data_IF_663002767925
#
_entry.id   IF_663002767925
#
_cell.length_a   1.000
_cell.length_b   1.000
_cell.length_c   1.000
_cell.angle_alpha   90.00
_cell.angle_beta   90.00
_cell.angle_gamma   90.00
#
_symmetry.space_group_name_H-M   'P 1'
#
loop_
_entity.id
_entity.type
_entity.pdbx_description
1 polymer ?
#
# COMPACT_ATOMS: atom_id res chain seq x y z
N UNK A 1 16.09 -21.75 3.24
CA UNK A 1 15.05 -20.81 2.74
C UNK A 1 14.77 -20.04 3.75
N UNK A 2 14.14 -18.82 3.34
CA UNK A 2 13.41 -18.16 4.86
C UNK A 2 11.68 -18.55 4.68
N UNK A 3 11.79 -19.58 5.97
CA UNK A 3 10.01 -20.55 5.82
C UNK A 3 9.26 -19.21 5.35
N UNK A 4 8.20 -19.22 4.59
CA UNK A 4 7.60 -18.20 5.08
C UNK A 4 6.08 -18.27 5.71
N UNK A 5 6.05 -19.29 6.40
CA UNK A 5 5.28 -20.02 7.82
C UNK A 5 5.85 -19.20 8.64
N UNK A 6 6.92 -18.54 9.10
CA UNK A 6 7.70 -17.95 10.48
C UNK A 6 7.44 -16.37 10.18
N UNK A 7 7.47 -15.88 9.00
CA UNK A 7 7.09 -14.54 8.84
C UNK A 7 5.27 -14.30 8.92
N UNK A 8 4.56 -15.14 8.50
CA UNK A 8 2.99 -15.08 9.01
C UNK A 8 2.98 -15.16 10.25
N UNK A 9 3.61 -16.65 10.84
CA UNK A 9 3.28 -16.53 12.38
C UNK A 9 4.00 -15.21 13.36
N UNK A 10 5.37 -14.82 13.12
CA UNK A 10 5.19 -13.14 13.54
C UNK A 10 4.37 -12.47 13.28
N UNK A 11 3.86 -12.53 12.64
CA UNK A 11 2.87 -11.46 11.90
C UNK A 11 1.38 -11.80 12.69
N UNK A 12 0.91 -13.15 13.22
CA UNK A 12 -0.23 -13.14 14.09
C UNK A 12 -0.52 -12.92 14.99
N UNK A 13 1.50 -12.78 16.06
CA UNK A 13 2.31 -12.55 16.92
C UNK A 13 1.73 -11.33 17.65
N UNK A 14 2.05 -10.80 16.28
CA UNK A 14 2.14 -8.97 16.45
C UNK A 14 0.55 -8.59 16.33
N UNK A 15 -0.44 -9.03 15.25
CA UNK A 15 -1.83 -8.45 15.33
C UNK A 15 -2.29 -9.16 17.27
N UNK A 16 -1.93 -9.98 17.64
CA UNK A 16 -2.70 -10.31 18.97
C UNK A 16 -2.03 -9.72 19.60
N UNK A 17 -0.69 -8.95 19.93
CA UNK A 17 -0.09 -8.44 21.21
C UNK A 17 -0.54 -6.64 20.64
N UNK A 18 -0.42 -6.29 19.47
CA UNK A 18 -1.10 -5.17 19.06
C UNK A 18 -2.86 -4.60 19.69
N UNK A 19 -3.31 -5.74 20.06
CA UNK A 19 -4.48 -5.99 20.90
C UNK A 19 -4.79 -5.76 22.21
N UNK A 20 -3.15 -5.44 22.91
CA UNK A 20 -3.14 -5.60 23.87
C UNK A 20 -2.80 -4.36 24.70
N UNK A 21 -1.17 -4.29 23.52
CA UNK A 21 -0.49 -2.90 23.76
C UNK A 21 0.04 -2.68 22.55
N UNK A 22 0.43 -0.50 22.57
CA UNK A 22 0.71 -0.01 21.60
C UNK A 22 2.25 -0.57 20.98
N UNK A 23 2.51 -0.77 19.75
CA UNK A 23 3.72 -1.05 18.97
C UNK A 23 5.08 -0.78 19.53
N UNK A 24 5.13 0.29 20.50
CA UNK A 24 5.90 1.01 20.85
C UNK A 24 6.35 0.38 22.05
N UNK A 25 5.72 -0.62 23.09
CA UNK A 25 5.49 -1.17 24.25
C UNK A 25 5.89 -3.05 23.56
N UNK A 26 5.85 -2.84 22.41
CA UNK A 26 6.47 -4.42 22.20
C UNK A 26 7.31 -4.60 21.64
N UNK A 27 8.10 -5.97 22.30
CA UNK A 27 9.78 -6.27 22.05
C UNK A 27 9.63 -7.20 21.31
N UNK A 28 11.07 -7.39 20.36
CA UNK A 28 11.34 -9.08 19.80
C UNK A 28 11.18 -10.14 20.96
N UNK A 29 11.03 -10.09 22.37
CA UNK A 29 11.33 -11.38 23.11
C UNK A 29 9.82 -11.05 23.53
N UNK A 30 8.47 -10.52 23.54
CA UNK A 30 7.30 -10.75 23.05
C UNK A 30 7.49 -12.12 22.44
N UNK A 31 7.26 -10.98 20.92
CA UNK A 31 7.00 -12.19 19.68
C UNK A 31 7.82 -13.48 19.41
N UNK A 32 8.96 -13.40 19.74
CA UNK A 32 9.85 -14.88 19.85
C UNK A 32 9.65 -15.57 20.86
N UNK A 33 9.13 -15.03 21.89
CA UNK A 33 8.12 -15.94 22.96
C UNK A 33 7.01 -16.85 22.41
N UNK A 34 5.85 -16.01 22.13
CA UNK A 34 4.79 -15.98 21.84
C UNK A 34 4.71 -16.95 20.63
N UNK A 35 6.27 -17.16 19.74
CA UNK A 35 6.04 -17.99 18.74
C UNK A 35 6.75 -19.00 18.56
N UNK A 36 7.37 -19.19 19.85
CA UNK A 36 8.66 -20.27 20.30
C UNK A 36 9.93 -20.56 19.36
N UNK A 37 10.13 -18.91 19.05
CA UNK A 37 11.16 -19.42 17.83
C UNK A 37 12.58 -18.67 19.07
N UNK A 38 13.76 -18.24 18.10
CA UNK A 38 15.00 -17.23 18.62
C UNK A 38 14.58 -16.08 18.14
N UNK A 39 15.52 -14.96 19.11
CA UNK A 39 15.60 -13.79 18.62
C UNK A 39 16.69 -13.58 16.90
N UNK A 40 17.31 -14.68 16.97
CA UNK A 40 17.68 -14.81 15.52
C UNK A 40 17.53 -15.45 14.84
N UNK A 41 16.38 -16.02 14.44
CA UNK A 41 15.23 -16.41 13.65
C UNK A 41 14.55 -15.24 12.99
N UNK A 42 14.32 -14.14 14.18
CA UNK A 42 13.50 -12.95 14.16
C UNK A 42 14.16 -12.35 13.28
N UNK A 43 15.50 -11.90 13.35
CA UNK A 43 16.51 -11.01 13.02
C UNK A 43 16.87 -11.53 11.41
N UNK A 44 16.84 -13.03 10.84
CA UNK A 44 16.77 -13.14 9.42
C UNK A 44 15.65 -12.83 8.56
N UNK A 45 14.82 -12.49 9.27
CA UNK A 45 13.36 -12.36 8.50
C UNK A 45 13.16 -10.79 8.82
N UNK A 46 13.36 -10.28 9.72
CA UNK A 46 12.81 -8.72 10.18
C UNK A 46 14.20 -8.03 10.48
N UNK A 47 14.43 -6.98 10.30
CA UNK A 47 15.48 -6.50 10.96
C UNK A 47 14.83 -5.84 12.15
N UNK A 48 13.79 -5.22 12.35
CA UNK A 48 13.24 -4.59 13.54
C UNK A 48 11.19 -4.81 13.82
N UNK A 49 10.73 -4.15 14.94
CA UNK A 49 9.43 -4.45 14.66
C UNK A 49 8.57 -4.03 13.54
N UNK A 50 9.02 -2.79 13.38
CA UNK A 50 8.78 -1.77 12.29
C UNK A 50 8.56 -2.75 10.92
N UNK A 51 9.87 -3.18 10.39
CA UNK A 51 10.41 -4.05 9.07
C UNK A 51 9.24 -5.50 9.31
N UNK A 52 8.75 -5.61 10.49
CA UNK A 52 7.93 -6.73 10.50
C UNK A 52 6.16 -5.76 10.36
N UNK A 53 6.26 -4.48 10.62
CA UNK A 53 4.48 -3.97 10.61
C UNK A 53 4.63 -3.89 9.41
N UNK A 54 5.59 -3.16 8.58
CA UNK A 54 5.41 -2.84 7.25
C UNK A 54 5.13 -4.22 6.38
N UNK A 55 5.93 -5.26 6.76
CA UNK A 55 5.65 -6.27 5.85
C UNK A 55 4.32 -7.27 6.28
N UNK A 56 3.78 -7.08 7.31
CA UNK A 56 2.45 -7.40 7.82
C UNK A 56 1.61 -6.52 6.86
N UNK A 57 1.36 -5.08 7.31
CA UNK A 57 0.78 -4.25 6.08
C UNK A 57 0.33 -4.47 4.83
N UNK A 58 1.68 -5.00 4.24
CA UNK A 58 1.79 -5.11 2.79
C UNK A 58 1.42 -6.08 2.39
N UNK A 59 1.53 -7.58 3.32
CA UNK A 59 0.80 -8.86 3.14
C UNK A 59 -0.44 -8.73 3.13
N UNK A 60 -1.19 -8.21 3.90
CA UNK A 60 -2.54 -8.27 4.62
C UNK A 60 -3.22 -7.59 3.16
N UNK A 61 -2.85 -5.78 2.46
CA UNK A 61 -3.69 -5.50 1.54
C UNK A 61 -2.87 -5.78 0.52
N UNK A 62 -2.15 -6.74 -0.25
CA UNK A 62 -1.35 -7.71 -1.16
C UNK A 62 -2.42 -8.97 -1.23
N UNK A 63 -2.72 -9.65 -0.17
CA UNK A 63 -3.83 -10.45 -0.39
C UNK A 63 -5.33 -9.76 -0.83
N UNK A 64 -5.27 -8.80 0.13
CA UNK A 64 -6.58 -8.14 0.32
C UNK A 64 -6.89 -8.13 -1.39
N UNK A 65 -5.97 -7.25 -2.11
CA UNK A 65 -6.12 -6.93 -3.95
C UNK A 65 -6.27 -8.00 -4.54
N UNK A 66 -6.44 -9.06 -4.48
CA UNK A 66 -6.68 -10.71 -4.98
C UNK A 66 -6.41 -10.61 -6.66
N UNK A 67 -5.89 -10.14 -6.91
CA UNK A 67 -5.16 -9.56 -8.58
C UNK A 67 -5.75 -8.95 -9.53
N UNK A 68 -6.64 -7.88 -8.76
CA UNK A 68 -7.61 -6.43 -9.20
C UNK A 68 -6.97 -5.55 -9.86
N UNK A 69 -6.04 -5.81 -10.53
CA UNK A 69 -4.79 -4.80 -10.78
C UNK A 69 -4.72 -4.21 -12.24
N UNK A 70 -5.71 -4.38 -12.74
CA UNK A 70 -6.11 -4.16 -14.34
C UNK A 70 -6.68 -2.64 -14.78
N UNK A 71 -6.92 -2.19 -15.88
CA UNK A 71 -7.76 -1.13 -15.83
C UNK A 71 -8.89 -1.42 -16.05
N UNK A 72 -9.58 -2.01 -16.40
CA UNK A 72 -11.00 -2.41 -15.70
C UNK A 72 -11.79 -2.55 -14.37
N UNK A 73 -10.35 -2.75 -13.53
CA UNK A 73 -10.70 -3.60 -12.18
C UNK A 73 -10.13 -2.88 -11.24
N UNK A 74 -9.78 -1.88 -11.73
CA UNK A 74 -8.42 -1.29 -10.87
C UNK A 74 -9.14 -0.25 -9.66
N UNK A 75 -10.42 0.14 -10.08
CA UNK A 75 -11.56 0.68 -9.21
C UNK A 75 -11.63 -0.17 -7.71
N UNK A 76 -12.27 -1.73 -8.34
CA UNK A 76 -12.49 -2.41 -7.73
C UNK A 76 -10.97 -2.79 -6.11
N UNK A 77 -9.82 -2.80 -6.78
CA UNK A 77 -8.43 -3.28 -6.37
C UNK A 77 -8.55 -1.72 -5.57
N UNK A 78 -9.28 -0.32 -5.67
CA UNK A 78 -8.54 0.67 -5.00
C UNK A 78 -9.94 0.48 -3.90
N UNK A 79 -11.00 0.20 -3.92
CA UNK A 79 -11.93 -0.39 -2.93
C UNK A 79 -11.30 -1.41 -2.04
N UNK A 80 -10.72 -2.58 -2.44
CA UNK A 80 -10.24 -3.51 -1.49
C UNK A 80 -9.21 -3.22 -0.80
N UNK A 81 -8.52 -2.41 -0.93
CA UNK A 81 -7.81 -1.48 -0.25
C UNK A 81 -7.91 -0.92 0.93
N UNK A 82 -9.18 -0.02 0.39
CA UNK A 82 -9.61 0.58 1.65
C UNK A 82 -10.54 0.05 2.60
N UNK A 83 -11.09 -1.57 2.26
CA UNK A 83 -11.87 -2.79 2.98
C UNK A 83 -10.34 -3.04 3.89
N UNK A 84 -9.13 -3.27 3.37
CA UNK A 84 -8.45 -4.04 4.04
C UNK A 84 -8.09 -3.57 5.25
N UNK A 85 -7.84 -1.76 4.96
CA UNK A 85 -7.22 -1.06 6.43
C UNK A 85 -8.49 -0.66 7.03
N UNK A 86 -9.78 -0.58 6.44
CA UNK A 86 -11.02 -0.91 7.67
C UNK A 86 -10.94 -1.86 8.48
N UNK A 87 -10.98 -3.19 7.93
CA UNK A 87 -10.96 -4.43 8.52
C UNK A 87 -9.90 -4.25 9.90
N UNK A 88 -8.89 -3.85 9.66
CA UNK A 88 -7.50 -3.68 10.38
C UNK A 88 -7.87 -2.46 11.07
N UNK A 89 -9.13 -1.74 11.19
CA UNK A 89 -8.93 -0.39 11.70
C UNK A 89 -7.69 -0.01 12.89
N UNK A 90 -7.90 -0.95 14.35
CA UNK A 90 -7.01 -1.12 15.97
C UNK A 90 -5.60 -0.93 15.01
N UNK A 91 -5.30 -2.02 14.28
CA UNK A 91 -4.37 -2.09 13.79
C UNK A 91 -3.51 -1.23 13.23
N UNK A 92 -4.18 -0.22 12.73
CA UNK A 92 -3.87 0.67 11.70
C UNK A 92 -3.81 1.92 12.27
N UNK A 93 -4.62 2.32 13.56
CA UNK A 93 -4.68 3.45 14.27
C UNK A 93 -3.09 3.22 15.55
N UNK A 94 -3.28 1.87 15.76
CA UNK A 94 -1.84 1.95 16.49
C UNK A 94 -0.83 2.50 15.44
N UNK A 95 -0.64 1.65 14.55
CA UNK A 95 0.43 1.62 13.80
C UNK A 95 0.74 3.28 13.49
N UNK A 96 -0.18 3.90 13.25
CA UNK A 96 -0.26 5.27 12.80
C UNK A 96 -0.08 5.99 13.89
N UNK A 97 -0.37 6.14 14.81
CA UNK A 97 0.28 6.73 16.11
C UNK A 97 1.53 6.53 16.85
N UNK A 98 2.23 5.32 16.46
CA UNK A 98 3.45 5.01 16.60
C UNK A 98 4.63 5.06 15.64
N UNK A 99 4.01 5.01 14.37
CA UNK A 99 5.34 5.17 13.37
C UNK A 99 5.17 7.01 12.89
N UNK A 100 6.48 6.98 12.66
CA UNK A 100 6.66 8.51 11.85
C UNK A 100 5.72 8.51 10.60
N UNK A 101 5.29 9.25 10.14
CA UNK A 101 4.17 9.54 9.00
C UNK A 101 5.30 9.32 7.91
N UNK A 102 6.09 9.65 7.54
CA UNK A 102 7.84 8.83 6.69
C UNK A 102 7.17 7.47 6.55
N UNK A 103 7.61 6.71 7.31
CA UNK A 103 7.55 5.19 7.77
C UNK A 103 6.00 5.07 6.81
N UNK A 104 4.45 5.54 7.57
CA UNK A 104 3.88 4.81 7.04
C UNK A 104 3.11 5.30 5.18
N UNK A 105 3.77 6.51 5.38
CA UNK A 105 4.00 7.14 3.54
C UNK A 105 4.72 6.06 2.47
N UNK A 106 5.64 5.42 2.87
CA UNK A 106 6.67 4.57 2.59
C UNK A 106 5.91 3.08 1.83
N UNK A 107 5.22 2.44 3.15
CA UNK A 107 3.99 1.64 2.85
C UNK A 107 3.26 1.65 2.21
N UNK A 108 2.24 3.06 2.16
CA UNK A 108 1.09 2.91 0.88
C UNK A 108 1.48 3.51 0.08
N UNK A 109 2.68 4.49 -0.23
CA UNK A 109 3.29 4.34 -1.77
C UNK A 109 3.92 3.08 -2.59
N UNK A 110 4.44 2.00 -1.49
CA UNK A 110 4.71 0.70 -2.33
C UNK A 110 3.65 0.10 -2.71
N UNK A 111 2.46 -0.60 -2.08
CA UNK A 111 1.39 -0.69 -2.35
C UNK A 111 0.46 0.04 -3.38
N UNK A 112 0.50 1.01 -3.63
CA UNK A 112 -0.37 1.61 -4.38
C UNK A 112 0.37 1.79 -5.41
N UNK A 113 2.04 2.03 -5.71
CA UNK A 113 2.59 2.40 -6.95
C UNK A 113 2.24 1.17 -7.57
N UNK A 114 2.32 -0.17 -7.13
CA UNK A 114 1.89 -1.84 -7.92
C UNK A 114 1.02 -1.89 -8.21
N UNK A 115 -0.34 -1.42 -7.94
CA UNK A 115 -1.62 -1.12 -8.17
C UNK A 115 -1.75 0.18 -10.32
N UNK A 116 -1.26 1.18 -9.38
CA UNK A 116 -0.98 1.74 -10.81
C UNK A 116 0.13 1.72 -11.56
N UNK A 117 0.97 1.25 -11.21
CA UNK A 117 1.75 0.73 -12.33
C UNK A 117 1.14 -0.51 -13.15
N UNK A 118 0.83 -1.48 -12.77
CA UNK A 118 0.33 -1.98 -13.14
C UNK A 118 -1.28 -1.74 -14.88
N UNK A 119 -1.38 -0.88 -14.13
CA UNK A 119 -2.55 -0.35 -14.97
C UNK A 119 -2.17 0.70 -16.39
N UNK A 120 -1.53 1.19 -15.75
CA UNK A 120 -0.21 2.28 -16.90
C UNK A 120 0.63 1.35 -18.00
N UNK A 121 1.10 0.49 -17.52
CA UNK A 121 1.81 -0.03 -17.69
C UNK A 121 0.60 -1.49 -18.92
N UNK A 122 -0.40 -1.62 -18.75
CA UNK A 122 -1.39 -1.85 -19.25
C UNK A 122 -2.13 -0.96 -20.65
N UNK A 123 -2.30 -0.23 -20.20
CA UNK A 123 -3.08 1.19 -20.91
C UNK A 123 -2.04 1.76 -22.08
N UNK A 124 -0.85 1.65 -22.04
CA UNK A 124 0.54 2.29 -22.40
C UNK A 124 0.87 0.87 -23.42
N UNK A 125 0.81 0.04 -23.52
CA UNK A 125 0.69 -0.93 -24.62
C UNK A 125 0.73 0.24 -26.18
N UNK A 126 2.21 -0.15 -26.96
CA UNK A 126 1.86 0.36 -28.06
C UNK A 126 2.06 1.76 -28.56
N UNK A 127 2.19 2.86 -27.18
CA UNK A 127 2.34 3.79 -26.86
C UNK A 127 3.66 4.68 -27.15
N UNK A 128 3.82 5.78 -27.55
CA UNK A 128 5.10 5.92 -27.69
C UNK A 128 5.78 6.84 -26.65
N UNK A 129 6.13 5.94 -25.41
CA UNK A 129 5.88 6.41 -24.02
C UNK A 129 7.02 5.54 -23.50
N UNK A 130 7.89 6.51 -22.93
CA UNK A 130 9.64 5.47 -21.86
C UNK A 130 8.78 5.53 -20.68
N UNK A 131 9.72 4.42 -19.90
CA UNK A 131 9.47 3.77 -18.73
C UNK A 131 9.66 5.52 -17.44
N UNK A 132 9.96 6.31 -18.03
CA UNK A 132 10.50 7.82 -16.80
C UNK A 132 9.11 8.24 -17.09
N UNK A 133 8.78 8.29 -18.06
CA UNK A 133 7.41 8.98 -18.18
C UNK A 133 5.89 7.99 -17.80
N UNK A 134 6.09 6.73 -17.59
CA UNK A 134 5.07 5.72 -17.14
C UNK A 134 5.72 5.76 -15.08
N UNK A 135 6.31 6.01 -14.96
CA UNK A 135 6.99 6.17 -13.86
C UNK A 135 6.01 7.72 -12.90
N UNK A 136 6.78 8.38 -13.94
CA UNK A 136 6.15 9.79 -13.89
C UNK A 136 4.53 9.96 -13.28
N UNK A 137 3.69 9.17 -14.29
CA UNK A 137 2.39 9.49 -14.24
C UNK A 137 2.05 8.57 -12.96
N UNK A 138 3.00 7.47 -12.63
CA UNK A 138 2.31 6.34 -11.52
C UNK A 138 2.44 6.78 -10.11
N UNK A 139 3.83 8.10 -10.16
CA UNK A 139 3.95 8.54 -9.18
C UNK A 139 2.91 9.71 -8.71
N UNK A 140 2.62 10.21 -9.69
CA UNK A 140 1.63 11.58 -9.21
C UNK A 140 0.52 10.98 -9.11
N UNK A 141 -0.06 9.98 -9.34
CA UNK A 141 -1.88 9.43 -8.83
C UNK A 141 -1.21 8.68 -7.64
N UNK A 142 0.18 7.85 -7.47
CA UNK A 142 0.21 7.48 -6.11
C UNK A 142 0.32 8.51 -4.83
N UNK A 143 0.67 10.00 -5.33
CA UNK A 143 0.81 10.56 -3.96
C UNK A 143 -0.38 11.09 -3.94
N UNK A 144 -1.68 11.14 -5.20
CA UNK A 144 -2.41 11.73 -4.48
C UNK A 144 -3.57 10.77 -3.99
N UNK A 145 -3.44 9.27 -3.98
CA UNK A 145 -4.04 8.33 -3.07
C UNK A 145 -3.83 8.55 -1.95
N UNK A 146 -2.70 8.22 -2.08
CA UNK A 146 -1.97 8.45 -0.58
C UNK A 146 -2.25 9.45 0.33
N UNK A 147 -2.13 10.85 -0.28
CA UNK A 147 -2.58 12.10 0.46
C UNK A 147 -3.87 11.57 0.95
N UNK A 148 -4.94 11.23 -0.02
CA UNK A 148 -6.52 10.81 0.52
C UNK A 148 -6.21 9.92 1.87
N UNK A 149 -5.94 9.07 1.45
CA UNK A 149 -6.12 8.06 2.55
C UNK A 149 -5.49 8.27 3.92
N UNK A 150 -4.04 8.94 3.92
CA UNK A 150 -3.74 9.37 5.28
C UNK A 150 -4.23 10.41 5.74
N UNK A 151 -5.50 10.99 4.87
CA UNK A 151 -6.41 12.37 5.41
C UNK A 151 -7.45 11.55 6.66
N UNK A 152 -8.12 10.38 5.52
CA UNK A 152 -8.99 9.70 6.34
C UNK A 152 -8.44 8.99 7.37
N UNK A 153 -6.81 8.57 7.26
CA UNK A 153 -7.39 7.95 8.55
C UNK A 153 -6.18 8.66 10.00
N UNK A 154 -6.04 9.81 9.66
CA UNK A 154 -5.74 11.29 10.62
C UNK A 154 -6.90 11.58 11.16
N UNK A 155 -7.92 11.04 10.49
CA UNK A 155 -9.21 11.90 11.11
C UNK A 155 -10.05 10.61 12.13
N UNK A 156 -9.35 9.84 11.97
CA UNK A 156 -9.86 8.29 12.52
C UNK A 156 -10.64 7.24 12.32
N UNK A 157 -10.49 7.13 10.67
CA UNK A 157 -11.44 6.36 9.57
C UNK A 157 -12.90 6.61 9.68
N UNK A 158 -13.67 7.51 9.74
CA UNK A 158 -14.99 8.05 10.29
C UNK A 158 -15.55 8.57 8.98
N UNK A 159 -15.43 9.05 8.17
CA UNK A 159 -15.80 9.04 6.94
C UNK A 159 -16.11 7.67 6.37
N UNK A 160 -17.42 7.36 5.27
CA UNK A 160 -17.55 6.47 4.47
C UNK A 160 -16.84 6.23 3.61
N UNK A 161 -15.86 5.17 3.52
CA UNK A 161 -15.10 5.23 2.33
C UNK A 161 -14.76 4.90 1.35
N UNK A 162 -16.50 4.37 0.76
CA UNK A 162 -16.94 4.37 -0.20
C UNK A 162 -17.41 5.18 -1.18
N UNK A 163 -17.38 6.41 -0.66
CA UNK A 163 -17.93 8.29 -0.98
C UNK A 163 -16.45 8.41 -1.27
N UNK A 164 -15.23 8.23 -0.60
CA UNK A 164 -14.49 8.29 -0.98
C UNK A 164 -13.75 7.88 -1.82
N UNK A 165 -13.60 6.31 -2.06
CA UNK A 165 -13.24 5.54 -3.63
C UNK A 165 -13.89 5.99 -4.62
N UNK A 166 -15.30 6.25 -4.45
CA UNK A 166 -16.35 7.15 -5.78
C UNK A 166 -15.61 8.17 -5.96
N UNK A 167 -15.32 8.97 -5.24
CA UNK A 167 -14.53 10.39 -5.37
C UNK A 167 -13.56 10.69 -6.25
N UNK A 168 -12.32 9.13 -5.76
CA UNK A 168 -11.76 9.22 -6.78
C UNK A 168 -11.23 8.83 -7.55
N UNK A 169 -12.46 7.99 -8.21
CA UNK A 169 -12.45 6.99 -9.26
C UNK A 169 -13.32 7.97 -10.04
N UNK A 170 -14.12 8.85 -9.73
CA UNK A 170 -14.63 9.70 -10.17
C UNK A 170 -13.64 10.49 -10.97
N UNK A 171 -12.57 11.05 -10.22
CA UNK A 171 -11.64 12.04 -10.58
C UNK A 171 -10.63 11.51 -11.87
N UNK A 172 -10.04 10.38 -11.25
CA UNK A 172 -9.10 9.55 -11.63
C UNK A 172 -9.45 9.00 -12.97
N UNK A 173 -11.38 8.81 -13.52
CA UNK A 173 -11.72 7.79 -14.77
C UNK A 173 -10.97 8.90 -16.27
N UNK A 174 -10.79 8.07 -17.30
CA UNK A 174 -10.26 8.71 -18.10
C UNK A 174 -9.11 9.24 -17.74
N UNK A 175 -8.47 9.45 -17.22
CA UNK A 175 -7.24 10.70 -16.40
C UNK A 175 -5.70 10.36 -17.11
N UNK A 176 -5.70 8.54 -16.61
CA UNK A 176 -4.32 8.16 -16.91
C UNK A 176 -4.36 7.62 -18.79
N UNK A 177 -5.66 7.57 -19.13
CA UNK A 177 -5.34 7.28 -20.54
C UNK A 177 -4.96 8.92 -21.15
N UNK A 178 -5.39 9.91 -20.77
CA UNK A 178 -5.31 11.08 -21.04
C UNK A 178 -4.08 11.43 -21.02
N UNK A 179 -3.89 10.97 -19.88
CA UNK A 179 -1.82 11.53 -19.31
C UNK A 179 -1.06 10.77 -20.37
N UNK A 180 -1.31 9.50 -20.73
CA UNK A 180 -0.40 9.05 -21.49
C UNK A 180 -0.61 9.96 -23.31
N UNK A 181 -1.57 9.61 -23.43
CA UNK A 181 -2.05 10.36 -24.72
C UNK A 181 -1.28 11.36 -24.74
N UNK A 182 -1.71 12.48 -23.62
CA UNK A 182 -0.85 13.82 -24.01
C UNK A 182 0.86 13.40 -24.18
N UNK A 183 1.67 12.58 -22.86
CA UNK A 183 2.79 12.18 -23.44
C UNK A 183 3.57 11.94 -25.01
N UNK A 184 2.09 10.89 -24.93
CA UNK A 184 2.92 10.16 -26.74
C UNK A 184 2.57 11.34 -27.89
N UNK A 185 1.71 12.10 -27.48
CA UNK A 185 1.25 13.18 -28.70
C UNK A 185 2.49 14.32 -28.59
N UNK A 186 2.99 14.78 -27.28
CA UNK A 186 3.90 15.34 -27.02
C UNK A 186 5.38 15.21 -28.14
N UNK A 187 5.61 13.97 -28.42
CA UNK A 187 6.66 13.35 -29.12
C UNK A 187 6.62 13.97 -30.47
N UNK A 188 5.25 14.13 -31.18
CA UNK A 188 5.04 13.95 -32.24
C UNK A 188 5.25 15.31 -33.05
N UNK A 189 4.77 16.37 -32.01
CA UNK A 189 5.28 17.63 -32.30
C UNK A 189 6.92 18.21 -32.73
N UNK A 190 7.44 18.93 -33.55
CA UNK A 190 8.95 18.99 -33.82
C UNK A 190 9.09 20.10 -32.77
N UNK A 191 9.97 20.01 -31.99
CA UNK A 191 10.45 21.04 -31.30
C UNK A 191 10.78 22.40 -31.67
N UNK A 192 9.83 23.51 -31.12
CA UNK A 192 10.23 24.55 -31.95
C UNK A 192 11.80 25.09 -31.16
#
# INVERSE_FOLDING_TARGET
MPNNSTKLALEASLKNLLLKKPVDKITITDLTNDCGITRMAFYYHFKDIYDLVEWSCYEDASKALHGKKTYETWQEGLMQIFEAVMENKPFIMNVYHALSREQIENYLFRLTRDLIMNVIKECSKGMNITASEQSFIADFYKYSFVGVMLDWIKKGMKENYHEIVNDICITMSGNIKNSLQNFADSKKQPKQ
#
